data_IF_155571235834
#
_entry.id   IF_155571235834
#
_cell.length_a   1.000
_cell.length_b   1.000
_cell.length_c   1.000
_cell.angle_alpha   90.00
_cell.angle_beta   90.00
_cell.angle_gamma   90.00
#
_symmetry.space_group_name_H-M   'P 1'
#
loop_
_entity.id
_entity.type
_entity.pdbx_description
1 polymer ?
#
# COMPACT_ATOMS: atom_id res chain seq x y z
N UNK A 1 -6.53 -31.51 -51.54
CA UNK A 1 -5.81 -31.59 -50.05
C UNK A 1 -5.13 -32.62 -48.88
N UNK A 2 -4.10 -32.29 -48.64
CA UNK A 2 -3.04 -33.68 -48.03
C UNK A 2 -3.72 -33.82 -46.84
N UNK A 3 -3.85 -35.35 -46.45
CA UNK A 3 -4.04 -35.18 -44.78
C UNK A 3 -3.53 -35.17 -44.19
N UNK A 4 -2.13 -34.96 -44.11
CA UNK A 4 -0.92 -34.28 -43.36
C UNK A 4 -0.75 -33.19 -43.03
N UNK A 5 -1.37 -32.07 -43.68
CA UNK A 5 -1.84 -30.91 -43.10
C UNK A 5 -3.08 -30.79 -42.08
N UNK A 6 -4.15 -31.41 -42.58
CA UNK A 6 -5.24 -31.40 -41.54
C UNK A 6 -5.00 -31.86 -40.47
N UNK A 7 -3.77 -33.16 -40.46
CA UNK A 7 -3.31 -34.09 -39.06
C UNK A 7 -2.80 -32.75 -38.01
N UNK A 8 -1.71 -32.20 -39.00
CA UNK A 8 -0.80 -31.23 -37.99
C UNK A 8 -1.81 -29.94 -37.44
N UNK A 9 -2.92 -29.52 -37.97
CA UNK A 9 -3.52 -28.34 -37.93
C UNK A 9 -4.06 -28.81 -36.56
N UNK A 10 -4.82 -29.93 -36.86
CA UNK A 10 -5.74 -30.55 -35.37
C UNK A 10 -4.82 -30.52 -33.99
N UNK A 11 -3.52 -31.14 -34.19
CA UNK A 11 -2.44 -31.20 -33.19
C UNK A 11 -2.34 -29.72 -32.73
N UNK A 12 -2.30 -28.48 -33.58
CA UNK A 12 -2.06 -27.78 -32.80
C UNK A 12 -3.24 -26.83 -32.09
N UNK A 13 -4.31 -27.17 -32.58
CA UNK A 13 -5.22 -26.45 -32.01
C UNK A 13 -5.63 -27.55 -30.45
N UNK A 14 -5.61 -28.80 -30.83
CA UNK A 14 -5.51 -29.74 -29.31
C UNK A 14 -4.28 -29.26 -28.37
N UNK A 15 -3.14 -28.69 -28.78
CA UNK A 15 -2.16 -28.00 -27.86
C UNK A 15 -2.40 -26.50 -27.49
N UNK A 16 -3.17 -25.69 -28.57
CA UNK A 16 -3.20 -24.38 -28.27
C UNK A 16 -4.79 -24.40 -26.82
N UNK A 17 -6.01 -25.33 -27.22
CA UNK A 17 -6.44 -26.10 -25.81
C UNK A 17 -6.03 -26.35 -24.90
N UNK A 18 -4.80 -26.57 -24.99
CA UNK A 18 -4.45 -27.35 -23.80
C UNK A 18 -3.77 -26.15 -22.93
N UNK A 19 -2.78 -25.30 -23.51
CA UNK A 19 -2.33 -24.63 -23.17
C UNK A 19 -3.51 -23.80 -22.77
N UNK A 20 -3.99 -22.94 -22.99
CA UNK A 20 -5.43 -22.19 -22.32
C UNK A 20 -6.41 -22.71 -21.23
N UNK A 21 -6.54 -23.82 -21.23
CA UNK A 21 -6.78 -24.71 -19.91
C UNK A 21 -5.50 -24.88 -19.15
N UNK A 22 -4.67 -24.38 -19.24
CA UNK A 22 -3.27 -24.58 -18.62
C UNK A 22 -3.25 -23.24 -17.94
N UNK A 23 -3.68 -21.98 -18.46
CA UNK A 23 -3.64 -20.95 -17.85
C UNK A 23 -4.50 -20.56 -17.01
N UNK A 24 -5.66 -21.07 -17.44
CA UNK A 24 -7.60 -20.41 -16.58
C UNK A 24 -6.75 -21.62 -14.88
N UNK A 25 -6.36 -22.64 -15.08
CA UNK A 25 -5.68 -23.22 -14.14
C UNK A 25 -5.09 -22.53 -12.87
N UNK A 26 -3.78 -21.75 -13.46
CA UNK A 26 -2.75 -21.33 -13.07
C UNK A 26 -3.24 -19.96 -12.28
N UNK A 27 -4.69 -19.26 -13.24
CA UNK A 27 -5.07 -18.17 -12.48
C UNK A 27 -6.27 -18.48 -11.11
N UNK A 28 -6.79 -19.28 -11.27
CA UNK A 28 -7.80 -19.98 -10.71
C UNK A 28 -7.05 -20.85 -9.40
N UNK A 29 -5.31 -20.86 -9.35
CA UNK A 29 -4.83 -20.87 -8.19
C UNK A 29 -4.08 -20.23 -7.83
N UNK A 30 -4.28 -18.36 -9.00
CA UNK A 30 -3.13 -17.57 -7.72
C UNK A 30 -4.32 -16.49 -7.15
N UNK A 31 -5.56 -16.99 -7.92
CA UNK A 31 -7.17 -16.35 -6.94
C UNK A 31 -7.30 -17.45 -6.00
N UNK A 32 -7.23 -18.32 -5.74
CA UNK A 32 -6.83 -19.31 -4.62
C UNK A 32 -6.19 -18.59 -3.34
N UNK A 33 -5.22 -18.66 -3.98
CA UNK A 33 -3.72 -18.05 -3.35
C UNK A 33 -4.21 -16.65 -2.44
N UNK A 34 -4.34 -16.00 -3.41
CA UNK A 34 -4.55 -14.53 -2.87
C UNK A 34 -5.93 -14.51 -2.12
N UNK A 35 -7.04 -15.60 -1.91
CA UNK A 35 -7.96 -15.36 -1.09
C UNK A 35 -7.91 -15.90 0.42
N UNK A 36 -6.92 -17.40 0.04
CA UNK A 36 -6.39 -17.67 1.25
C UNK A 36 -5.43 -16.95 2.05
N UNK A 37 -4.58 -16.17 1.80
CA UNK A 37 -3.76 -15.06 2.04
C UNK A 37 -4.93 -14.37 2.58
N UNK A 38 -6.36 -14.09 1.99
CA UNK A 38 -6.69 -13.10 2.83
C UNK A 38 -8.13 -13.62 3.99
N UNK A 39 -8.13 -14.85 3.93
CA UNK A 39 -8.80 -15.78 4.75
C UNK A 39 -7.33 -16.16 5.90
N UNK A 40 -6.41 -15.76 6.23
CA UNK A 40 -5.64 -16.57 7.02
C UNK A 40 -5.10 -14.80 7.63
N UNK A 41 -5.42 -13.19 7.09
CA UNK A 41 -5.50 -12.35 7.83
C UNK A 41 -6.49 -11.80 8.32
N UNK A 42 -7.89 -12.78 8.13
CA UNK A 42 -8.86 -12.19 8.67
C UNK A 42 -8.48 -13.74 10.21
N UNK A 43 -8.15 -13.94 10.83
CA UNK A 43 -7.51 -14.93 12.37
C UNK A 43 -7.06 -14.02 12.98
N UNK A 44 -7.85 -13.27 13.46
CA UNK A 44 -7.37 -12.15 14.94
C UNK A 44 -6.24 -13.83 15.96
N UNK A 45 -5.19 -13.27 16.09
CA UNK A 45 -4.21 -13.62 16.94
C UNK A 45 -4.70 -13.47 18.31
N UNK A 46 -4.73 -13.87 19.28
CA UNK A 46 -5.66 -13.53 20.08
C UNK A 46 -5.08 -13.02 21.57
N UNK A 47 -3.70 -12.57 21.17
CA UNK A 47 -2.12 -12.25 21.62
C UNK A 47 -1.93 -10.58 22.03
N UNK A 48 -2.89 -9.74 20.66
CA UNK A 48 -2.23 -8.66 20.84
C UNK A 48 -3.89 -7.32 21.17
N UNK A 49 -4.57 -7.95 21.60
CA UNK A 49 -5.80 -6.75 22.08
C UNK A 49 -5.47 -6.63 23.61
N UNK A 50 -4.69 -5.19 23.62
CA UNK A 50 -4.62 -4.19 24.75
C UNK A 50 -6.08 -3.50 24.72
N UNK A 51 -6.63 -3.41 25.42
CA UNK A 51 -7.95 -2.98 25.65
C UNK A 51 -7.65 -1.21 25.29
N UNK A 52 -8.84 -0.79 24.41
CA UNK A 52 -9.29 0.19 24.00
C UNK A 52 -9.95 1.13 25.53
N UNK A 53 -10.42 1.74 26.14
CA UNK A 53 -11.22 1.96 27.31
C UNK A 53 -12.40 2.43 26.50
N UNK A 54 -13.23 1.43 26.32
CA UNK A 54 -14.93 1.87 25.81
C UNK A 54 -15.56 3.13 26.78
N UNK A 55 -16.23 4.07 26.09
CA UNK A 55 -16.43 5.38 26.38
C UNK A 55 -16.22 6.38 25.42
N UNK A 56 -17.42 6.49 24.22
CA UNK A 56 -17.84 7.29 23.88
C UNK A 56 -18.93 6.39 22.75
N UNK A 57 -20.57 6.82 23.18
CA UNK A 57 -21.46 6.59 22.21
C UNK A 57 -21.64 7.00 21.13
N UNK A 58 -22.06 6.04 19.93
CA UNK A 58 -22.02 6.45 18.58
C UNK A 58 -22.58 8.04 18.01
N UNK A 59 -21.78 8.45 17.78
CA UNK A 59 -22.03 9.44 16.82
C UNK A 59 -21.68 9.19 14.77
N UNK A 60 -22.84 8.49 14.27
CA UNK A 60 -22.53 8.62 12.88
C UNK A 60 -21.99 9.50 12.44
N UNK A 61 -20.74 10.63 12.30
CA UNK A 61 -20.01 11.84 11.39
C UNK A 61 -19.78 10.92 10.21
N UNK A 62 -20.58 11.27 9.45
CA UNK A 62 -20.03 10.65 7.94
C UNK A 62 -18.80 11.44 7.80
N UNK A 63 -17.19 10.39 7.26
CA UNK A 63 -16.11 10.79 6.76
C UNK A 63 -16.39 11.97 5.59
N UNK A 64 -17.11 13.03 5.89
CA UNK A 64 -17.39 14.16 4.77
C UNK A 64 -16.13 14.44 3.66
N UNK A 65 -15.43 13.47 2.51
CA UNK A 65 -15.24 13.70 1.75
C UNK A 65 -15.15 14.95 0.76
N UNK A 66 -16.60 15.36 1.24
CA UNK A 66 -17.01 16.90 0.25
C UNK A 66 -16.47 17.99 0.67
N UNK A 67 -15.31 17.57 1.60
CA UNK A 67 -14.66 18.65 1.23
C UNK A 67 -13.61 18.50 0.12
N UNK A 68 -13.08 17.62 -0.09
CA UNK A 68 -12.67 17.23 -1.54
C UNK A 68 -13.64 17.75 -2.51
N UNK A 69 -14.82 17.33 -2.38
CA UNK A 69 -15.49 17.79 -3.48
C UNK A 69 -15.34 19.11 -4.65
N UNK A 70 -14.76 19.91 -3.92
CA UNK A 70 -14.27 21.50 -4.90
C UNK A 70 -13.59 21.14 -6.13
N UNK A 71 -14.23 21.65 -6.98
CA UNK A 71 -13.11 21.77 -8.16
C UNK A 71 -11.98 22.95 -7.89
N UNK A 72 -10.79 21.63 -7.83
CA UNK A 72 -9.01 22.38 -7.24
C UNK A 72 -8.58 22.31 -8.93
N UNK A 73 -8.04 23.37 -9.09
CA UNK A 73 -7.28 23.53 -10.16
C UNK A 73 -5.95 22.45 -10.47
N UNK A 74 -6.47 21.35 -11.01
CA UNK A 74 -4.61 20.21 -11.55
C UNK A 74 -5.91 19.16 -11.18
N UNK A 75 -7.24 18.85 -10.92
CA UNK A 75 -7.57 17.67 -11.26
C UNK A 75 -7.58 16.73 -12.66
N UNK A 76 -6.79 15.87 -12.53
CA UNK A 76 -6.89 15.21 -13.80
C UNK A 76 -7.87 15.47 -14.94
N UNK A 77 -8.18 15.71 -15.78
CA UNK A 77 -9.59 15.29 -16.93
C UNK A 77 -9.09 13.90 -17.48
N UNK A 78 -10.49 13.63 -17.49
CA UNK A 78 -9.98 12.06 -17.87
C UNK A 78 -9.29 11.52 -19.42
N UNK A 79 -9.08 13.01 -19.97
CA UNK A 79 -7.89 12.40 -20.78
C UNK A 79 -6.29 12.46 -20.69
N UNK A 80 -5.96 12.77 -19.65
CA UNK A 80 -4.47 12.98 -19.09
C UNK A 80 -4.03 11.75 -18.13
N UNK A 81 -4.98 11.01 -17.93
CA UNK A 81 -4.46 9.68 -16.82
C UNK A 81 -3.63 8.65 -17.43
N UNK A 82 -2.67 8.80 -16.57
CA UNK A 82 -1.85 7.68 -16.51
C UNK A 82 -2.06 6.23 -16.66
N UNK A 83 -1.58 5.29 -17.71
CA UNK A 83 -1.26 3.77 -17.40
C UNK A 83 -1.29 3.48 -15.67
N UNK A 84 0.34 4.54 -15.12
CA UNK A 84 0.44 3.91 -13.31
C UNK A 84 -0.84 4.58 -12.62
N UNK A 85 -1.92 5.87 -12.84
CA UNK A 85 -2.89 6.39 -12.39
C UNK A 85 -4.12 5.17 -12.31
N UNK A 86 -4.41 5.08 -13.67
CA UNK A 86 -5.11 3.66 -14.02
C UNK A 86 -4.59 2.42 -12.98
N UNK A 87 -3.97 2.08 -12.82
CA UNK A 87 -3.44 0.66 -12.69
C UNK A 87 -3.71 1.17 -10.92
N UNK A 88 -3.39 2.28 -9.90
CA UNK A 88 -4.27 2.23 -8.99
C UNK A 88 -5.05 2.48 -8.77
N UNK A 89 -5.46 3.19 -9.73
CA UNK A 89 -7.39 4.17 -9.33
C UNK A 89 -8.11 2.26 -9.18
N UNK A 90 -7.89 1.51 -9.90
CA UNK A 90 -8.15 -0.08 -10.51
C UNK A 90 -8.10 -0.84 -8.82
N UNK A 91 -7.11 -0.80 -8.59
CA UNK A 91 -6.58 -1.49 -7.55
C UNK A 91 -7.14 -0.79 -6.07
N UNK A 92 -7.37 0.10 -5.54
CA UNK A 92 -8.41 0.85 -4.98
C UNK A 92 -9.75 0.56 -5.23
N UNK A 93 -10.23 0.45 -6.43
CA UNK A 93 -11.78 0.15 -6.46
C UNK A 93 -11.99 -1.60 -6.61
N UNK A 94 -10.89 -2.43 -6.70
CA UNK A 94 -10.83 -3.64 -6.89
C UNK A 94 -10.91 -4.11 -5.11
N UNK A 95 -10.27 -3.14 -4.31
CA UNK A 95 -10.85 -3.22 -2.93
C UNK A 95 -12.03 -2.69 -2.06
N UNK A 96 -12.83 -2.40 -3.38
CA UNK A 96 -14.26 -1.92 -2.78
C UNK A 96 -14.42 -0.15 -2.52
N UNK A 97 -13.43 0.09 -2.25
CA UNK A 97 -13.09 1.94 -2.39
C UNK A 97 -13.36 2.21 -3.55
N UNK A 98 -14.71 3.27 -3.29
CA UNK A 98 -14.97 4.32 -4.57
C UNK A 98 -14.66 5.59 -4.45
N UNK A 99 -14.36 6.38 -3.39
CA UNK A 99 -13.80 7.30 -2.56
C UNK A 99 -12.24 8.05 -2.45
N UNK A 100 -11.90 8.10 -3.36
CA UNK A 100 -10.47 8.41 -3.36
C UNK A 100 -10.04 9.85 -4.76
N UNK A 101 -9.22 10.42 -4.26
CA UNK A 101 -8.75 11.44 -4.96
C UNK A 101 -7.17 11.62 -5.82
N UNK A 102 -7.11 11.84 -7.07
CA UNK A 102 -5.88 12.27 -7.31
C UNK A 102 -5.59 13.62 -7.68
N UNK A 103 -4.30 13.98 -7.47
CA UNK A 103 -3.79 15.42 -7.93
C UNK A 103 -2.54 15.45 -8.23
N UNK A 104 -2.55 16.17 -9.72
CA UNK A 104 -1.27 16.70 -10.37
C UNK A 104 -0.45 17.63 -9.71
N UNK A 105 0.62 17.82 -9.22
CA UNK A 105 1.33 19.08 -8.33
C UNK A 105 2.56 19.15 -9.35
N UNK A 106 2.79 20.75 -9.56
CA UNK A 106 4.01 20.87 -10.28
C UNK A 106 5.19 20.06 -10.04
N UNK A 107 6.57 20.10 -10.76
CA UNK A 107 7.16 19.78 -11.16
C UNK A 107 8.69 19.80 -9.79
N UNK A 108 8.43 21.05 -9.50
CA UNK A 108 8.84 21.72 -8.35
C UNK A 108 8.76 21.42 -6.89
N UNK A 109 7.53 20.77 -6.92
CA UNK A 109 6.90 20.61 -5.78
C UNK A 109 7.48 20.08 -4.99
N UNK A 110 8.70 19.46 -4.59
CA UNK A 110 9.42 18.59 -3.70
C UNK A 110 10.51 20.00 -2.96
N UNK A 111 10.69 20.99 -4.01
CA UNK A 111 11.37 22.20 -3.28
C UNK A 111 10.81 23.10 -2.31
N UNK A 112 9.44 22.83 -2.11
CA UNK A 112 8.43 23.95 -1.55
C UNK A 112 8.64 23.45 0.21
N UNK A 113 8.50 23.97 0.75
CA UNK A 113 8.12 23.98 2.23
C UNK A 113 7.02 23.56 2.22
N UNK A 114 6.44 22.66 3.39
CA UNK A 114 5.05 21.90 3.71
C UNK A 114 3.93 22.61 3.36
N UNK A 115 3.99 23.98 4.69
CA UNK A 115 2.73 24.87 3.98
C UNK A 115 2.21 24.92 2.93
N UNK A 116 3.47 25.14 1.59
CA UNK A 116 2.67 25.48 0.43
C UNK A 116 2.70 24.15 -0.56
N UNK A 117 2.84 22.85 -0.05
CA UNK A 117 2.44 21.79 -0.44
C UNK A 117 1.16 21.53 0.27
N UNK A 118 0.81 21.78 1.47
CA UNK A 118 -0.65 21.21 2.07
C UNK A 118 -1.28 22.25 1.15
N UNK A 119 -1.63 23.83 0.95
CA UNK A 119 -1.79 24.46 0.24
C UNK A 119 -2.18 24.01 -1.09
N UNK A 120 -1.52 23.74 -1.78
CA UNK A 120 -1.41 23.26 -2.49
C UNK A 120 -2.22 21.91 -3.34
N UNK A 121 -2.81 20.99 -1.97
CA UNK A 121 -2.99 19.77 -1.81
C UNK A 121 -4.07 20.40 -1.35
N UNK A 122 -4.94 21.37 -0.88
CA UNK A 122 -6.02 21.74 -0.07
C UNK A 122 -6.10 20.87 0.92
N UNK A 123 -4.92 20.63 1.75
CA UNK A 123 -4.80 19.98 3.14
C UNK A 123 -5.25 20.71 4.25
N UNK A 124 -5.71 20.10 5.33
CA UNK A 124 -6.44 20.98 5.78
C UNK A 124 -4.81 21.39 7.30
N UNK A 125 -4.09 20.58 7.58
CA UNK A 125 -2.88 20.51 7.92
C UNK A 125 -1.63 20.44 7.21
N UNK A 126 -0.50 20.34 7.46
CA UNK A 126 0.91 19.70 6.92
C UNK A 126 0.72 18.11 7.69
N UNK A 127 0.03 17.91 8.90
CA UNK A 127 0.15 16.51 8.90
C UNK A 127 -1.24 15.80 7.99
N UNK A 128 -1.69 16.34 7.53
CA UNK A 128 -2.69 15.70 6.25
C UNK A 128 -1.34 14.76 5.02
N UNK A 129 -0.64 15.63 5.16
CA UNK A 129 0.94 15.06 3.93
C UNK A 129 1.62 13.74 4.62
N UNK A 130 1.38 12.61 3.87
CA UNK A 130 1.83 11.57 4.44
C UNK A 130 3.13 11.26 3.45
N UNK A 131 3.71 10.46 3.83
CA UNK A 131 5.06 9.84 3.02
C UNK A 131 5.23 8.18 2.88
N UNK A 132 5.16 7.18 2.33
CA UNK A 132 5.62 6.18 2.54
C UNK A 132 6.91 5.74 2.07
N UNK A 133 7.78 4.79 2.89
CA UNK A 133 9.19 4.24 3.05
C UNK A 133 9.16 3.32 2.66
N UNK A 134 9.74 1.93 2.06
CA UNK A 134 10.11 1.24 1.84
C UNK A 134 10.97 0.72 2.89
N UNK A 135 11.21 0.30 3.64
CA UNK A 135 12.37 -0.45 4.93
C UNK A 135 12.36 -2.16 4.80
N UNK A 136 13.77 -1.63 4.42
CA UNK A 136 14.82 -3.82 4.65
C UNK A 136 14.77 -4.07 5.95
N UNK A 137 15.00 -5.09 6.00
CA UNK A 137 15.52 -5.72 7.75
C UNK A 137 16.46 -6.56 7.07
N UNK A 138 17.83 -5.42 7.48
CA UNK A 138 19.39 -5.79 6.97
C UNK A 138 20.18 -6.93 7.68
N UNK A 139 19.27 -7.51 8.71
CA UNK A 139 19.52 -8.86 9.55
C UNK A 139 18.77 -9.98 9.76
N UNK A 140 17.53 -9.85 8.47
CA UNK A 140 16.87 -10.87 8.23
C UNK A 140 17.25 -12.44 8.44
N UNK A 141 17.22 -13.25 8.98
CA UNK A 141 17.27 -14.60 8.58
C UNK A 141 17.92 -15.07 7.07
N UNK A 142 18.53 -15.98 6.74
CA UNK A 142 18.64 -16.29 5.50
C UNK A 142 17.32 -16.91 4.84
N UNK A 143 16.33 -17.59 5.32
CA UNK A 143 15.18 -18.20 4.89
C UNK A 143 13.95 -16.32 4.32
N UNK A 144 14.28 -15.79 5.53
CA UNK A 144 13.49 -14.66 4.95
C UNK A 144 13.92 -13.51 4.15
N UNK A 145 13.01 -13.91 2.96
CA UNK A 145 13.57 -13.22 1.65
C UNK A 145 12.84 -12.25 0.96
N UNK A 146 11.43 -12.35 1.37
CA UNK A 146 10.72 -11.83 0.65
C UNK A 146 9.58 -11.52 1.53
N UNK A 147 8.59 -10.75 0.89
CA UNK A 147 7.13 -10.31 1.73
C UNK A 147 5.74 -11.20 2.31
N UNK A 148 6.04 -12.31 2.44
CA UNK A 148 5.03 -13.58 2.06
C UNK A 148 4.61 -13.93 3.72
N UNK A 149 5.51 -13.37 5.07
CA UNK A 149 5.07 -13.53 6.24
C UNK A 149 5.17 -12.05 6.89
N UNK A 150 4.14 -11.20 6.87
CA UNK A 150 4.05 -10.43 7.33
C UNK A 150 4.49 -10.14 8.95
N UNK A 151 4.68 -10.97 9.44
CA UNK A 151 4.51 -10.57 10.75
C UNK A 151 6.42 -10.65 10.78
N UNK A 152 6.79 -11.25 9.77
CA UNK A 152 8.48 -11.19 9.87
C UNK A 152 9.29 -11.63 8.71
N UNK A 153 8.46 -10.27 7.64
CA UNK A 153 8.92 -9.73 6.42
C UNK A 153 10.65 -9.65 6.04
N UNK A 154 10.88 -9.44 4.88
CA UNK A 154 12.38 -8.63 4.87
C UNK A 154 12.20 -7.48 4.50
N UNK A 155 11.00 -6.59 4.20
CA UNK A 155 10.44 -5.20 3.55
C UNK A 155 9.20 -5.04 4.42
N UNK A 156 9.04 -3.91 4.32
CA UNK A 156 7.93 -3.41 4.91
C UNK A 156 7.61 -1.88 4.46
N UNK A 157 6.25 -1.44 3.75
CA UNK A 157 6.09 0.03 3.55
C UNK A 157 5.76 0.85 5.00
N UNK A 158 6.55 1.82 5.24
CA UNK A 158 5.77 2.69 6.69
C UNK A 158 5.14 3.66 6.32
N UNK A 159 3.88 4.35 6.69
CA UNK A 159 3.14 5.00 6.00
C UNK A 159 3.40 6.40 7.60
N UNK A 160 3.73 7.48 7.55
CA UNK A 160 4.11 8.22 8.04
C UNK A 160 3.93 9.42 7.94
N UNK A 161 3.57 10.89 8.85
CA UNK A 161 3.47 12.15 8.15
C UNK A 161 4.58 13.01 7.90
N UNK A 162 4.53 14.20 7.25
CA UNK A 162 5.45 14.26 6.08
C UNK A 162 6.61 15.19 7.89
N UNK A 163 5.82 15.70 8.02
CA UNK A 163 6.25 16.58 9.57
C UNK A 163 6.85 15.66 10.48
N UNK A 164 6.32 14.34 10.45
CA UNK A 164 7.36 13.71 11.68
C UNK A 164 8.43 12.82 10.97
N UNK A 165 9.60 12.17 12.01
CA UNK A 165 10.87 11.51 11.75
C UNK A 165 10.38 10.19 12.55
N UNK A 166 10.48 9.02 11.30
CA UNK A 166 10.66 8.11 11.40
C UNK A 166 11.57 7.46 12.81
N UNK A 167 10.80 6.53 13.72
CA UNK A 167 11.46 6.23 15.00
C UNK A 167 11.61 4.79 14.64
N UNK A 168 12.96 4.14 14.21
CA UNK A 168 12.76 2.98 13.55
C UNK A 168 13.47 1.82 14.69
N UNK A 169 13.62 2.02 16.01
CA UNK A 169 14.06 1.46 17.07
C UNK A 169 12.06 1.05 17.46
N UNK A 170 11.32 1.97 17.49
CA UNK A 170 9.95 1.60 18.08
C UNK A 170 9.56 0.58 16.38
N UNK A 171 10.03 0.96 15.65
CA UNK A 171 9.42 -0.05 14.46
C UNK A 171 10.00 -1.36 14.71
N UNK A 172 11.18 -1.88 15.56
CA UNK A 172 12.47 -2.75 15.62
C UNK A 172 11.28 -3.82 16.92
N UNK A 173 10.94 -2.85 17.69
CA UNK A 173 10.25 -3.62 18.75
C UNK A 173 9.18 -4.07 18.68
N UNK A 174 8.34 -2.98 17.61
CA UNK A 174 7.07 -3.65 17.44
C UNK A 174 7.35 -4.87 16.49
N UNK A 175 8.08 -5.25 15.56
CA UNK A 175 8.06 -6.28 14.87
C UNK A 175 9.11 -7.51 15.79
N UNK A 176 9.52 -7.05 17.18
CA UNK A 176 9.59 -7.88 17.95
C UNK A 176 8.75 -8.46 18.61
N UNK A 177 8.26 -7.87 19.36
CA UNK A 177 6.83 -8.16 19.51
C UNK A 177 5.52 -9.09 18.90
N UNK A 178 5.48 -8.38 17.71
CA UNK A 178 4.59 -9.19 16.83
C UNK A 178 5.15 -10.43 16.54
N UNK A 179 6.29 -10.61 16.23
CA UNK A 179 6.61 -12.48 17.03
C UNK A 179 6.71 -12.97 18.11
N UNK A 180 5.86 -12.24 19.16
CA UNK A 180 5.98 -12.94 20.78
C UNK A 180 7.54 -13.31 21.33
N UNK A 181 8.18 -12.76 21.10
CA UNK A 181 9.47 -13.00 21.40
C UNK A 181 10.46 -13.92 20.59
N UNK A 182 9.83 -14.51 19.93
CA UNK A 182 10.38 -15.79 19.30
C UNK A 182 11.47 -15.80 18.46
N UNK A 183 11.89 -14.37 18.01
CA UNK A 183 12.60 -13.42 16.93
C UNK A 183 13.45 -12.88 17.65
N UNK A 184 14.99 -13.28 17.64
CA UNK A 184 15.64 -12.20 18.71
C UNK A 184 16.00 -10.37 17.89
N UNK A 185 15.87 -9.98 18.83
CA UNK A 185 15.92 -8.63 17.91
C UNK A 185 17.26 -7.88 17.51
N UNK A 186 17.99 -8.91 17.86
CA UNK A 186 19.38 -8.48 17.12
C UNK A 186 19.45 -8.98 15.16
N UNK A 187 18.01 -10.05 15.31
CA UNK A 187 18.28 -9.89 13.80
C UNK A 187 16.72 -9.01 13.18
N UNK A 188 16.61 -7.84 14.03
CA UNK A 188 15.57 -7.25 13.21
C UNK A 188 16.54 -5.90 12.77
N UNK A 189 17.07 -5.31 12.08
CA UNK A 189 17.44 -3.81 11.72
C UNK A 189 16.77 -3.49 10.41
N UNK A 190 16.09 -2.76 10.94
CA UNK A 190 15.12 -1.39 9.78
C UNK A 190 15.51 -0.82 9.06
N UNK A 191 16.22 -0.55 8.20
CA UNK A 191 17.03 0.13 7.17
C UNK A 191 16.48 0.82 5.92
N UNK A 192 16.20 2.01 5.51
CA UNK A 192 15.84 2.60 4.18
C UNK A 192 16.31 1.11 3.08
N UNK A 193 15.54 0.63 2.14
CA UNK A 193 15.46 -0.31 1.06
C UNK A 193 16.48 0.55 0.08
N UNK A 194 17.40 0.17 -0.48
CA UNK A 194 18.22 0.25 -1.77
C UNK A 194 16.87 0.53 -2.98
N UNK A 195 17.15 1.68 -3.69
CA UNK A 195 16.18 2.12 -4.60
C UNK A 195 15.98 1.40 -5.59
N UNK A 196 17.21 0.49 -5.88
CA UNK A 196 16.63 -0.63 -7.03
C UNK A 196 15.34 -1.80 -6.20
N UNK A 197 16.00 -2.03 -4.90
CA UNK A 197 14.92 -2.69 -4.27
C UNK A 197 13.81 -2.29 -4.03
N UNK A 198 13.41 -0.91 -3.96
CA UNK A 198 12.21 -0.51 -3.86
C UNK A 198 11.54 -0.48 -4.91
N UNK A 199 12.11 0.06 -6.51
CA UNK A 199 11.51 0.33 -7.27
C UNK A 199 10.78 -1.52 -7.89
N UNK A 200 12.03 -2.32 -7.71
CA UNK A 200 11.76 -3.64 -7.88
C UNK A 200 10.20 -3.92 -7.07
N UNK A 201 10.50 -3.76 -5.78
CA UNK A 201 8.82 -4.32 -5.20
C UNK A 201 7.78 -3.25 -5.40
N UNK A 202 7.86 -2.30 -5.74
CA UNK A 202 6.74 -1.66 -5.50
C UNK A 202 6.49 -1.20 -7.08
N UNK A 203 7.40 -0.67 -8.18
CA UNK A 203 7.01 -0.44 -9.13
C UNK A 203 7.41 1.21 -9.32
N UNK A 204 7.53 1.77 -8.43
CA UNK A 204 7.32 2.96 -8.14
C UNK A 204 8.99 3.35 -8.07
N UNK A 205 9.48 4.95 -8.66
CA UNK A 205 10.68 5.50 -8.44
C UNK A 205 10.71 5.79 -7.16
N UNK A 206 11.85 6.79 -7.02
CA UNK A 206 12.12 7.54 -5.79
C UNK A 206 10.99 8.82 -5.39
N UNK A 207 10.70 9.20 -4.75
CA UNK A 207 9.54 10.38 -4.02
C UNK A 207 8.01 9.77 -5.16
N UNK A 208 8.38 8.83 -5.94
CA UNK A 208 6.96 8.12 -6.48
C UNK A 208 6.07 6.81 -5.33
N UNK A 209 6.11 6.67 -4.14
CA UNK A 209 6.07 5.91 -3.53
C UNK A 209 5.00 5.54 -2.91
N UNK A 210 3.72 4.75 -3.64
CA UNK A 210 2.57 4.41 -3.28
C UNK A 210 2.51 3.24 -2.25
N UNK A 211 1.88 3.00 -1.17
CA UNK A 211 1.67 1.41 -0.48
C UNK A 211 0.38 0.96 -1.42
N UNK A 212 -0.02 1.22 -2.14
CA UNK A 212 -1.29 0.36 -3.34
C UNK A 212 -0.67 0.64 -4.68
N UNK A 213 -1.13 -0.65 -5.34
CA UNK A 213 -0.74 -1.03 -6.70
C UNK A 213 0.26 -0.94 -6.76
N UNK A 214 1.41 -1.86 -5.79
CA UNK A 214 2.18 -2.44 -5.62
C UNK A 214 3.02 -3.75 -6.47
N UNK A 215 4.15 -3.99 -7.23
CA UNK A 215 4.28 -5.18 -7.63
C UNK A 215 4.50 -6.26 -6.67
N UNK A 216 4.64 -5.97 -5.67
CA UNK A 216 4.84 -7.38 -4.44
C UNK A 216 3.69 -6.69 -3.55
N UNK A 217 3.08 -7.97 -2.66
CA UNK A 217 1.99 -7.34 -1.75
C UNK A 217 2.92 -6.93 -0.65
N UNK A 218 3.23 -5.74 -0.56
CA UNK A 218 4.06 -5.34 0.98
C UNK A 218 3.65 -4.88 2.03
N UNK A 219 4.16 -5.42 3.73
CA UNK A 219 3.28 -5.95 4.21
C UNK A 219 3.05 -3.88 5.07
N UNK A 220 2.05 -3.39 5.05
CA UNK A 220 2.40 -1.75 5.82
C UNK A 220 2.03 -2.23 7.07
N UNK A 221 2.89 -0.98 7.77
CA UNK A 221 3.30 -0.45 9.04
C UNK A 221 2.60 0.99 9.00
N UNK A 222 1.28 1.48 9.05
CA UNK A 222 0.70 3.14 9.63
C UNK A 222 1.09 3.75 10.48
N UNK A 223 1.30 4.92 10.89
CA UNK A 223 1.62 5.72 12.15
C UNK A 223 0.24 5.55 12.77
N UNK A 224 -0.05 5.23 14.22
CA UNK A 224 -0.72 5.71 14.82
C UNK A 224 -1.67 6.96 14.37
N UNK A 225 -0.75 8.05 14.38
CA UNK A 225 -1.18 9.53 14.33
C UNK A 225 -1.94 9.80 13.01
N UNK A 226 -1.87 8.65 12.19
CA UNK A 226 -2.52 8.85 11.03
C UNK A 226 -3.93 9.18 11.66
N UNK A 227 -3.95 8.13 11.99
CA UNK A 227 -5.56 7.39 12.70
C UNK A 227 -6.21 8.62 13.64
N UNK A 228 -5.41 9.47 14.26
CA UNK A 228 -5.77 11.13 14.74
C UNK A 228 -6.17 12.22 13.75
N UNK A 229 -5.71 11.85 12.96
CA UNK A 229 -6.19 13.36 11.67
C UNK A 229 -8.00 13.07 11.70
N UNK A 230 -8.20 14.93 11.55
CA UNK A 230 -9.11 15.63 11.50
C UNK A 230 -8.96 16.87 10.23
N UNK A 231 -9.95 16.59 9.69
CA UNK A 231 -10.54 15.23 9.01
C UNK A 231 -10.30 13.99 8.82
N UNK A 232 -10.62 13.22 8.75
CA UNK A 232 -10.10 11.70 8.90
C UNK A 232 -9.78 11.41 7.48
N UNK A 233 -9.07 12.00 6.55
CA UNK A 233 -8.06 11.86 5.54
C UNK A 233 -6.54 11.77 5.15
N UNK A 234 -5.76 11.74 4.40
CA UNK A 234 -4.74 12.09 4.53
C UNK A 234 -4.28 12.48 2.76
N UNK A 235 -3.07 12.82 2.39
CA UNK A 235 -2.46 12.82 1.12
C UNK A 235 -0.98 11.72 1.14
N UNK A 236 -0.85 11.25 0.17
CA UNK A 236 0.31 10.32 -0.04
C UNK A 236 0.34 10.26 -1.35
N UNK A 237 1.88 9.68 -1.61
CA UNK A 237 2.51 9.34 -3.44
C UNK A 237 1.39 8.37 -3.90
N UNK A 238 1.23 9.03 -5.28
CA UNK A 238 0.42 8.40 -6.24
C UNK A 238 1.13 7.86 -6.98
N UNK A 239 2.14 7.04 -7.29
CA UNK A 239 2.76 6.11 -7.47
C UNK A 239 3.81 6.94 -9.14
N UNK A 240 3.55 8.36 -8.85
CA UNK A 240 4.87 8.92 -10.07
C UNK A 240 4.91 10.39 -8.96
N UNK A 241 5.78 11.06 -9.65
CA UNK A 241 6.64 11.85 -8.53
C UNK A 241 6.10 13.10 -8.78
N UNK A 242 5.02 13.62 -9.48
CA UNK A 242 3.99 15.15 -9.78
C UNK A 242 2.45 14.11 -9.15
N UNK A 243 2.55 12.92 -9.08
CA UNK A 243 0.85 12.31 -8.77
C UNK A 243 0.76 12.32 -7.19
N UNK A 244 -0.12 12.76 -6.46
CA UNK A 244 -0.95 12.48 -4.94
C UNK A 244 -2.41 11.98 -4.98
N UNK A 245 -2.48 11.24 -4.07
CA UNK A 245 -3.52 10.46 -3.74
C UNK A 245 -3.80 10.67 -2.69
N UNK A 246 -5.12 10.63 -2.33
CA UNK A 246 -5.98 10.89 -1.18
C UNK A 246 -6.82 9.94 -0.99
N UNK A 247 -6.65 9.73 0.52
CA UNK A 247 -8.19 8.66 0.49
C UNK A 247 -8.26 9.16 1.80
N UNK A 248 -10.04 8.48 2.53
CA UNK A 248 -10.14 8.36 3.89
C UNK A 248 -8.96 7.40 4.83
N UNK A 249 -9.02 7.63 6.11
CA UNK A 249 -8.24 6.97 7.04
C UNK A 249 -8.75 5.30 6.84
N UNK A 250 -10.08 5.15 7.16
CA UNK A 250 -11.05 4.35 7.61
C UNK A 250 -11.17 3.32 5.83
N UNK A 251 -10.66 3.89 4.77
CA UNK A 251 -10.60 3.14 3.66
C UNK A 251 -9.71 2.77 3.39
N UNK A 252 -8.01 3.31 3.77
CA UNK A 252 -6.70 3.07 3.69
C UNK A 252 -6.50 1.71 4.22
N UNK A 253 -7.19 1.76 5.53
CA UNK A 253 -6.90 0.64 6.82
C UNK A 253 -7.70 -0.39 6.40
N UNK A 254 -9.18 -0.34 5.81
CA UNK A 254 -10.02 -1.25 5.03
C UNK A 254 -9.02 -1.99 3.62
N UNK A 255 -9.20 -1.42 3.18
CA UNK A 255 -8.01 -2.11 1.70
C UNK A 255 -6.21 -2.66 1.81
N UNK A 256 -5.69 -2.22 3.21
CA UNK A 256 -4.57 -2.49 3.04
C UNK A 256 -4.24 -2.99 4.51
N UNK A 257 -5.31 -3.54 5.58
CA UNK A 257 -4.72 -4.14 6.89
C UNK A 257 -3.74 -3.84 7.62
N UNK A 258 -3.31 -2.55 7.27
CA UNK A 258 -1.65 -1.88 7.94
C UNK A 258 -1.48 -2.49 9.55
N UNK A 259 -0.31 -2.49 9.83
CA UNK A 259 -0.21 -2.60 11.42
C UNK A 259 -0.16 -1.22 12.17
N UNK A 260 -1.00 -1.03 12.72
CA UNK A 260 -1.27 0.64 13.46
C UNK A 260 0.02 0.53 14.42
N UNK A 261 0.97 1.76 14.47
CA UNK A 261 1.98 1.50 15.52
C UNK A 261 2.53 2.84 15.87
N UNK A 262 2.34 3.20 17.02
CA UNK A 262 3.10 4.62 17.06
C UNK A 262 5.05 4.31 16.79
N UNK A 263 5.14 4.83 15.90
CA UNK A 263 6.75 4.50 15.01
C UNK A 263 7.19 5.47 14.54
N UNK A 264 7.09 6.78 15.07
CA UNK A 264 7.58 8.58 15.08
C UNK A 264 8.01 8.62 16.56
N UNK A 265 9.07 10.26 16.04
CA UNK A 265 9.63 10.42 17.46
C UNK A 265 8.26 11.66 18.25
#
# INVERSE_FOLDING_TARGET
MSPDLDNAAQQLEARQTALLSRIDQLTDRLSAITAAAQRSWLEPSAAASRAVPSGHASQAGGDDLSDLEGPVPGDVAAGDETATQARLADAIRAGGISRFRFRRVPSDYYDWTLEARRDALGAPSVDHLCKSIVMTNTQAPADVVDCSNPRNSKYYVIVIQYSARLNAEKVRNFVYDLNEGKLPKKRINMRLAPEEDSMALTGFEHNAVAPIGTCTPIPVILSDRILALRPRYFWMGGGEVDLKLAMAVDDFVNLLNPFVVDCTY
#
